data_IF_408980598682
#
_entry.id   IF_408980598682
#
_cell.length_a   1.000
_cell.length_b   1.000
_cell.length_c   1.000
_cell.angle_alpha   90.00
_cell.angle_beta   90.00
_cell.angle_gamma   90.00
#
_symmetry.space_group_name_H-M   'P 1'
#
loop_
_entity.id
_entity.type
_entity.pdbx_description
1 polymer ?
#
# COMPACT_ATOMS: atom_id res chain seq x y z
N UNK A 1 5.04 8.64 -9.53
CA UNK A 1 3.20 9.10 -10.02
C UNK A 1 3.28 8.74 -11.40
N UNK A 2 2.12 8.28 -11.29
CA UNK A 2 1.18 8.20 -12.19
C UNK A 2 0.66 9.55 -13.24
N UNK A 3 0.27 10.00 -14.63
CA UNK A 3 -0.76 10.38 -14.67
C UNK A 3 -0.99 10.53 -15.86
N UNK A 4 -2.34 11.43 -15.68
CA UNK A 4 -3.46 10.58 -16.30
C UNK A 4 -3.41 11.38 -17.91
N UNK A 5 -3.52 10.71 -18.92
CA UNK A 5 -3.51 11.48 -20.90
C UNK A 5 -4.35 12.11 -20.80
N UNK A 6 -5.39 11.49 -20.88
CA UNK A 6 -6.55 12.01 -21.26
C UNK A 6 -7.83 11.71 -20.19
N UNK A 7 -9.24 12.46 -20.52
CA UNK A 7 -10.16 12.07 -19.75
C UNK A 7 -10.76 10.56 -20.21
N UNK A 8 -11.56 9.97 -19.03
CA UNK A 8 -11.86 8.76 -19.08
C UNK A 8 -11.88 7.62 -17.83
N UNK A 9 -12.76 6.60 -18.08
CA UNK A 9 -12.38 5.65 -16.83
C UNK A 9 -11.58 4.70 -17.18
N UNK A 10 -10.40 4.63 -15.82
CA UNK A 10 -9.36 4.27 -15.82
C UNK A 10 -9.71 2.58 -14.81
N UNK A 11 -9.27 1.80 -14.70
CA UNK A 11 -9.15 0.58 -13.75
C UNK A 11 -7.46 1.02 -13.63
N UNK A 12 -7.19 1.29 -12.03
CA UNK A 12 -6.31 1.42 -11.36
C UNK A 12 -6.36 0.25 -10.37
N UNK A 13 -4.99 -0.35 -10.42
CA UNK A 13 -4.60 -1.60 -9.07
C UNK A 13 -3.20 -1.56 -9.10
N UNK A 14 -2.86 -1.60 -7.71
CA UNK A 14 -1.64 -1.90 -7.26
C UNK A 14 -1.55 -3.20 -6.12
N UNK A 15 -0.42 -3.60 -5.89
CA UNK A 15 -0.43 -4.61 -4.65
C UNK A 15 1.09 -4.28 -4.45
N UNK A 16 1.18 -5.07 -2.94
CA UNK A 16 2.22 -4.41 -2.72
C UNK A 16 2.50 -5.81 -1.52
N UNK A 17 3.36 -6.56 -1.35
CA UNK A 17 3.50 -7.22 -0.19
C UNK A 17 4.97 -7.04 0.62
N UNK A 18 4.29 -6.93 1.98
CA UNK A 18 5.12 -6.54 2.76
C UNK A 18 5.58 -8.10 3.54
N UNK A 19 7.11 -8.19 4.57
CA UNK A 19 7.59 -8.85 5.36
C UNK A 19 7.82 -8.80 6.36
N UNK A 20 8.14 -9.80 7.72
CA UNK A 20 9.25 -9.46 8.87
C UNK A 20 9.37 -10.53 9.85
N UNK A 21 10.34 -10.25 10.46
CA UNK A 21 10.62 -11.14 11.29
C UNK A 21 10.37 -11.38 12.78
N UNK A 22 9.47 -11.92 13.40
CA UNK A 22 9.09 -11.87 14.84
C UNK A 22 7.95 -10.54 14.86
N UNK A 23 7.42 -10.33 15.94
CA UNK A 23 6.37 -8.64 16.40
C UNK A 23 7.10 -8.35 17.23
N UNK A 24 7.23 -6.85 17.06
CA UNK A 24 8.01 -5.87 17.61
C UNK A 24 6.84 -5.58 19.12
N UNK A 25 7.16 -5.19 20.10
CA UNK A 25 6.45 -4.84 20.84
C UNK A 25 5.38 -3.97 20.94
N UNK A 26 5.92 -2.71 20.19
CA UNK A 26 4.87 -1.68 19.20
C UNK A 26 3.75 -2.33 18.27
N UNK A 27 2.60 -1.92 18.32
CA UNK A 27 1.77 -1.99 17.19
C UNK A 27 2.00 -1.80 16.03
N UNK A 28 2.14 -3.20 14.87
CA UNK A 28 2.54 -3.14 13.57
C UNK A 28 0.99 -2.51 13.03
N UNK A 29 1.10 -1.35 11.99
CA UNK A 29 0.00 -0.97 11.30
C UNK A 29 0.75 -0.75 10.12
N UNK A 30 0.34 -1.80 8.88
CA UNK A 30 0.86 -1.52 7.70
C UNK A 30 -0.70 -0.73 7.01
N UNK A 31 -0.02 -0.13 6.21
CA UNK A 31 -1.41 0.59 5.16
C UNK A 31 -0.52 0.99 3.57
N UNK A 32 -1.78 -0.01 2.89
CA UNK A 32 -1.41 0.61 1.24
C UNK A 32 -2.69 1.77 1.01
N UNK A 33 -2.32 2.51 0.73
CA UNK A 33 -3.06 3.70 -0.36
C UNK A 33 -2.75 3.83 -1.70
N UNK A 34 -4.05 4.13 -2.56
CA UNK A 34 -3.52 4.21 -4.05
C UNK A 34 -4.54 6.18 -3.64
N UNK A 35 -4.15 6.92 -4.20
CA UNK A 35 -4.25 8.47 -3.92
C UNK A 35 -4.22 9.01 -5.12
N UNK A 36 -5.45 9.93 -5.19
CA UNK A 36 -5.61 11.38 -6.57
C UNK A 36 -5.51 12.52 -6.13
N UNK A 37 -4.30 13.06 -7.18
CA UNK A 37 -4.91 14.64 -6.94
C UNK A 37 -4.73 15.20 -8.03
N UNK A 38 -6.41 15.71 -7.97
CA UNK A 38 -6.96 16.31 -9.25
C UNK A 38 -6.45 17.65 -9.58
N UNK A 39 -7.21 17.61 -11.03
CA UNK A 39 -6.12 19.08 -11.85
C UNK A 39 -7.71 19.61 -10.84
N UNK A 40 -8.64 19.83 -11.02
CA UNK A 40 -9.70 20.49 -10.13
C UNK A 40 -9.45 20.79 -8.52
N UNK A 41 -8.88 19.85 -7.96
CA UNK A 41 -8.43 19.68 -6.39
C UNK A 41 -7.00 19.70 -6.31
N UNK A 42 -6.37 20.91 -5.91
CA UNK A 42 -4.88 20.24 -5.46
C UNK A 42 -4.53 19.65 -4.19
N UNK A 43 -5.67 18.93 -3.87
CA UNK A 43 -5.74 18.29 -2.67
C UNK A 43 -5.52 16.76 -2.77
N UNK A 44 -4.59 15.79 -2.18
CA UNK A 44 -4.62 14.11 -1.84
C UNK A 44 -5.49 14.06 -1.50
N UNK A 45 -6.40 12.60 -2.33
CA UNK A 45 -7.86 12.31 -1.57
C UNK A 45 -7.51 10.77 -2.21
N UNK A 46 -8.23 9.53 -1.61
CA UNK A 46 -7.78 8.46 -1.11
C UNK A 46 -9.16 7.73 -2.44
N UNK A 47 -8.13 6.96 -3.32
CA UNK A 47 -9.00 6.56 -3.94
C UNK A 47 -9.43 5.14 -3.40
N UNK A 48 -8.24 4.42 -3.45
CA UNK A 48 -8.50 2.80 -2.48
C UNK A 48 -7.64 3.15 -1.14
N UNK A 49 -7.83 2.49 0.02
CA UNK A 49 -7.19 2.59 1.51
C UNK A 49 -7.01 1.21 2.03
N UNK A 50 -6.41 0.47 2.38
CA UNK A 50 -6.53 -0.76 3.18
C UNK A 50 -5.16 -0.56 4.12
N UNK A 51 -5.63 -1.60 5.53
CA UNK A 51 -4.56 -1.43 6.42
C UNK A 51 -4.63 -2.79 7.40
N UNK A 52 -3.31 -3.48 7.60
CA UNK A 52 -2.84 -4.74 7.81
C UNK A 52 -2.03 -4.76 8.99
N UNK A 53 -2.76 -5.35 10.05
CA UNK A 53 -1.73 -5.94 11.58
C UNK A 53 -1.35 -7.32 11.35
N UNK A 54 0.00 -7.75 11.27
CA UNK A 54 0.98 -8.61 10.90
C UNK A 54 0.40 -9.48 12.34
N UNK A 55 1.26 -8.31 13.49
CA UNK A 55 1.37 -8.62 15.12
C UNK A 55 -0.31 -8.33 15.75
N UNK A 56 -0.29 -9.47 16.04
CA UNK A 56 -1.75 -9.54 17.29
C UNK A 56 -0.80 -9.57 18.40
N UNK A 57 0.33 -10.39 18.93
CA UNK A 57 0.94 -9.42 20.08
C UNK A 57 2.67 -10.05 19.80
N UNK A 58 3.34 -9.48 20.78
CA UNK A 58 4.87 -9.25 20.54
C UNK A 58 5.56 -10.88 20.45
N UNK A 59 6.60 -10.86 19.43
CA UNK A 59 7.34 -11.82 19.91
C UNK A 59 7.61 -12.10 21.57
N UNK A 60 7.65 -13.11 22.26
CA UNK A 60 8.40 -13.31 23.57
C UNK A 60 9.72 -13.40 23.74
N UNK A 61 10.57 -13.12 24.61
CA UNK A 61 12.03 -13.02 24.74
C UNK A 61 12.69 -14.40 24.73
N UNK A 62 13.54 -14.65 23.78
CA UNK A 62 14.33 -16.00 23.85
C UNK A 62 13.40 -17.06 22.95
N UNK A 63 12.32 -16.80 22.16
CA UNK A 63 11.19 -17.38 21.52
C UNK A 63 11.74 -17.11 20.00
N UNK A 64 11.78 -17.76 18.81
CA UNK A 64 11.74 -18.15 17.57
C UNK A 64 11.40 -17.25 16.99
N UNK A 65 11.62 -15.94 16.51
CA UNK A 65 11.03 -14.96 15.69
C UNK A 65 11.16 -15.44 14.13
N UNK A 66 9.87 -16.04 14.08
CA UNK A 66 9.75 -16.70 12.60
C UNK A 66 8.56 -15.36 11.58
N UNK A 67 9.31 -15.58 10.74
CA UNK A 67 8.51 -14.56 9.12
C UNK A 67 7.34 -14.56 9.37
N UNK A 68 6.98 -13.70 8.61
CA UNK A 68 5.42 -13.33 7.81
C UNK A 68 5.28 -12.00 7.34
N UNK A 69 4.70 -12.82 6.05
CA UNK A 69 4.40 -12.08 5.02
C UNK A 69 2.49 -11.92 4.84
N UNK A 70 2.86 -10.20 4.44
CA UNK A 70 1.02 -9.99 4.41
C UNK A 70 1.11 -9.13 3.01
N UNK A 71 0.10 -10.01 1.96
CA UNK A 71 -0.13 -9.25 0.73
C UNK A 71 -1.03 -7.98 1.12
N UNK A 72 -1.31 -6.90 0.47
CA UNK A 72 -2.63 -5.72 0.19
C UNK A 72 -2.41 -5.64 -1.25
N UNK A 73 -3.58 -6.37 -2.04
CA UNK A 73 -4.08 -5.84 -3.27
C UNK A 73 -4.87 -4.80 -3.33
N UNK A 74 -5.43 -4.30 -4.11
CA UNK A 74 -6.43 -3.17 -4.22
C UNK A 74 -6.45 -2.71 -6.01
N UNK A 75 -7.81 -2.66 -6.05
CA UNK A 75 -8.44 -2.36 -7.76
C UNK A 75 -9.78 -2.17 -7.42
N UNK A 76 -10.36 -1.12 -9.11
CA UNK A 76 -11.21 -0.33 -9.00
C UNK A 76 -11.18 0.25 -10.37
N UNK A 77 -12.38 0.46 -10.58
CA UNK A 77 -12.40 1.62 -11.58
C UNK A 77 -12.92 3.31 -11.42
N UNK A 78 -12.41 3.86 -11.84
CA UNK A 78 -12.44 5.42 -11.19
C UNK A 78 -12.71 6.02 -12.75
N UNK A 79 -13.83 7.20 -13.15
CA UNK A 79 -13.67 8.52 -13.88
C UNK A 79 -12.65 9.35 -13.19
N UNK A 80 -11.32 9.58 -14.53
CA UNK A 80 -10.47 10.18 -14.05
C UNK A 80 -10.06 11.86 -14.87
N UNK A 81 -9.41 13.22 -15.21
CA UNK A 81 -9.09 13.97 -15.64
C UNK A 81 -7.84 13.90 -15.93
N UNK A 82 -7.60 14.42 -17.72
CA UNK A 82 -6.53 14.80 -17.77
C UNK A 82 -5.75 15.54 -17.21
N UNK A 83 -4.58 14.72 -16.65
CA UNK A 83 -3.55 15.95 -15.70
C UNK A 83 -3.44 15.22 -14.10
N UNK A 84 -4.80 14.01 -14.39
CA UNK A 84 -4.69 14.30 -13.01
C UNK A 84 -3.54 12.90 -12.23
N UNK A 85 -2.90 13.33 -11.15
CA UNK A 85 -1.64 12.69 -10.48
C UNK A 85 -2.06 11.31 -9.72
N UNK A 86 -1.49 9.98 -10.10
CA UNK A 86 -2.09 9.24 -9.23
C UNK A 86 -0.99 8.54 -8.45
N UNK A 87 -0.75 8.27 -7.14
CA UNK A 87 0.37 7.72 -5.89
C UNK A 87 -0.03 6.28 -5.80
N UNK A 88 0.22 5.30 -5.29
CA UNK A 88 0.50 4.36 -4.56
C UNK A 88 1.67 4.20 -3.39
N UNK A 89 1.01 4.48 -2.28
CA UNK A 89 2.04 4.80 -0.99
C UNK A 89 1.67 3.60 0.14
N UNK A 90 3.06 3.75 0.73
CA UNK A 90 2.69 2.45 2.03
C UNK A 90 3.31 3.47 3.27
N UNK A 91 2.86 3.15 4.24
CA UNK A 91 3.48 4.25 5.19
C UNK A 91 4.95 3.33 5.77
N UNK A 92 5.19 2.17 6.14
CA UNK A 92 6.56 1.46 6.68
C UNK A 92 7.18 0.56 5.07
N UNK A 93 8.00 1.59 4.25
CA UNK A 93 8.84 1.05 3.45
C UNK A 93 10.15 -0.02 3.76
N UNK A 94 10.50 0.11 4.53
CA UNK A 94 11.51 -1.07 5.48
C UNK A 94 10.94 -2.28 5.53
N UNK A 95 9.59 -2.37 5.22
CA UNK A 95 8.68 -4.11 5.56
C UNK A 95 8.62 -4.47 4.02
N UNK A 96 9.08 -3.85 2.88
CA UNK A 96 8.23 -3.85 1.70
C UNK A 96 9.12 -5.47 1.27
N UNK A 97 8.52 -6.47 0.78
CA UNK A 97 9.33 -7.52 0.10
C UNK A 97 9.58 -7.25 -1.48
N UNK A 98 10.76 -7.47 -1.83
CA UNK A 98 11.70 -7.02 -2.97
C UNK A 98 12.10 -8.63 -3.61
N UNK A 99 12.44 -9.52 -2.50
CA UNK A 99 12.96 -10.70 -3.07
C UNK A 99 12.68 -11.20 -4.47
N UNK A 100 11.62 -11.63 -5.06
CA UNK A 100 11.20 -11.95 -6.25
C UNK A 100 10.68 -10.78 -7.23
N UNK A 101 11.00 -11.06 -7.94
CA UNK A 101 10.57 -10.40 -9.62
C UNK A 101 9.27 -11.08 -9.93
N UNK A 102 8.41 -10.20 -10.19
CA UNK A 102 7.46 -10.01 -10.58
C UNK A 102 6.03 -9.69 -9.27
N UNK A 103 5.99 -9.85 -8.29
CA UNK A 103 5.52 -8.82 -7.25
C UNK A 103 4.16 -7.47 -7.87
#
# INVERSE_FOLDING_TARGET
>A
QLVVPTDGLYLIYSQVLFRGQGCPPTHLFLTHTISRIAVSYQTKVNLLSAIKSPCQRETPEGAEAKPWYEPIYQGGVFQLEKGDRLSAEINLPDYLDFAESGQ
#
